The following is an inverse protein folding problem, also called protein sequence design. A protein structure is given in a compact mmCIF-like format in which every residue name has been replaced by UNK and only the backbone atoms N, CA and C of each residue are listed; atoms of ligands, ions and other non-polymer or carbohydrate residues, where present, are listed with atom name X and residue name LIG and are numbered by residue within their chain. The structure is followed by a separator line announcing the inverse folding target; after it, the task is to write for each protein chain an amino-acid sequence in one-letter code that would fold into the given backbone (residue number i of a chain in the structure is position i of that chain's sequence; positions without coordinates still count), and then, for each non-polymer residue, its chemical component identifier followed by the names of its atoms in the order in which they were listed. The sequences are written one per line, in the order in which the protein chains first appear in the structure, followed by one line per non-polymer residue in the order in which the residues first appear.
data_IF_791988480305
#
_entry.id   IF_791988480305
#
_cell.length_a   1.000
_cell.length_b   1.000
_cell.length_c   1.000
_cell.angle_alpha   90.00
_cell.angle_beta   90.00
_cell.angle_gamma   90.00
#
_symmetry.space_group_name_H-M   'P 1'
#
loop_
_entity.id
_entity.type
_entity.pdbx_description
1 polymer ?
#
# COMPACT_ATOMS: atom_id res chain seq x y z
N UNK A 1 -29.65 -2.94 -34.52
CA UNK A 1 -30.41 -1.35 -34.11
C UNK A 1 -29.07 -0.78 -34.42
N UNK A 2 -29.06 -0.17 -35.06
CA UNK A 2 -27.72 1.10 -35.74
C UNK A 2 -26.76 1.82 -34.83
N UNK A 3 -25.47 1.36 -33.99
CA UNK A 3 -24.52 2.46 -33.62
C UNK A 3 -24.34 3.34 -34.41
N UNK A 4 -25.10 4.89 -34.89
CA UNK A 4 -24.09 5.93 -35.27
C UNK A 4 -23.00 6.49 -34.31
N UNK A 5 -22.63 5.91 -33.72
CA UNK A 5 -21.60 6.48 -32.78
C UNK A 5 -20.49 5.56 -32.02
N UNK A 6 -19.18 6.67 -32.02
CA UNK A 6 -18.06 5.60 -31.82
C UNK A 6 -18.38 5.51 -29.82
N UNK A 7 -19.11 6.94 -29.50
CA UNK A 7 -19.11 6.75 -27.99
C UNK A 7 -20.19 5.76 -27.15
N UNK A 8 -19.72 5.49 -26.32
CA UNK A 8 -20.93 4.40 -25.35
C UNK A 8 -21.42 5.61 -25.04
N UNK A 9 -22.90 5.01 -24.07
CA UNK A 9 -24.12 5.95 -23.46
C UNK A 9 -23.16 6.95 -23.09
N UNK A 10 -22.42 5.65 -21.77
CA UNK A 10 -21.90 6.57 -21.22
C UNK A 10 -20.67 7.91 -20.88
N UNK A 11 -19.87 7.52 -22.56
CA UNK A 11 -19.14 8.64 -22.60
C UNK A 11 -19.99 9.87 -23.55
N UNK A 12 -20.97 9.46 -23.79
CA UNK A 12 -21.79 10.28 -24.28
C UNK A 12 -22.66 11.24 -23.20
N UNK A 13 -22.69 10.45 -21.97
CA UNK A 13 -23.22 11.17 -20.79
C UNK A 13 -22.02 12.36 -20.05
N UNK A 14 -21.02 11.69 -19.82
CA UNK A 14 -20.30 12.66 -19.53
C UNK A 14 -19.25 13.60 -20.29
N UNK A 15 -19.62 13.37 -21.30
CA UNK A 15 -19.21 14.09 -22.73
C UNK A 15 -20.23 15.69 -22.34
N UNK A 16 -22.05 15.40 -22.23
CA UNK A 16 -22.70 16.23 -21.96
C UNK A 16 -23.00 16.95 -20.34
N UNK A 17 -22.33 16.16 -19.79
CA UNK A 17 -22.15 17.12 -18.50
C UNK A 17 -21.25 17.95 -18.51
N UNK A 18 -19.89 17.38 -18.94
CA UNK A 18 -18.48 17.96 -18.85
C UNK A 18 -19.25 19.59 -19.81
N UNK A 19 -20.07 19.48 -20.68
CA UNK A 19 -20.91 20.52 -21.61
C UNK A 19 -21.76 21.54 -20.70
N UNK A 20 -22.54 20.66 -20.01
CA UNK A 20 -23.44 21.67 -18.67
C UNK A 20 -22.66 22.29 -17.93
N UNK A 21 -22.03 21.57 -17.52
CA UNK A 21 -20.65 22.62 -16.20
C UNK A 21 -20.04 23.84 -17.10
N UNK A 22 -19.87 24.03 -18.48
CA UNK A 22 -19.42 25.28 -18.55
C UNK A 22 -20.37 26.32 -18.73
N UNK A 23 -21.72 26.28 -17.94
CA UNK A 23 -22.56 27.37 -17.32
C UNK A 23 -23.55 27.36 -18.64
N UNK A 24 -23.61 26.12 -18.93
CA UNK A 24 -25.16 26.15 -20.02
C UNK A 24 -26.22 25.40 -19.35
N UNK A 25 -27.53 25.80 -19.17
CA UNK A 25 -28.78 25.17 -18.93
C UNK A 25 -29.16 23.88 -19.40
N UNK A 26 -29.79 23.15 -19.28
CA UNK A 26 -30.45 22.04 -19.78
C UNK A 26 -31.05 22.43 -21.15
N UNK A 27 -32.22 23.64 -20.80
CA UNK A 27 -32.92 24.08 -21.33
C UNK A 27 -32.17 24.89 -22.52
N UNK A 28 -30.99 25.79 -22.14
CA UNK A 28 -30.52 26.32 -23.22
C UNK A 28 -29.81 25.33 -24.45
N UNK A 29 -29.43 24.14 -23.43
CA UNK A 29 -29.24 22.39 -24.49
C UNK A 29 -30.31 22.36 -25.56
N UNK A 30 -31.32 22.05 -25.29
CA UNK A 30 -32.68 21.82 -25.35
C UNK A 30 -32.93 22.57 -26.98
N UNK A 31 -32.87 23.90 -26.75
CA UNK A 31 -33.06 24.67 -27.75
C UNK A 31 -32.30 24.56 -29.86
N UNK A 32 -30.78 23.43 -29.23
CA UNK A 32 -30.67 23.28 -29.74
C UNK A 32 -31.23 22.14 -30.57
N UNK A 33 -32.04 21.25 -30.10
CA UNK A 33 -32.58 19.98 -30.92
C UNK A 33 -33.85 20.49 -30.94
N UNK A 34 -34.86 21.04 -30.08
CA UNK A 34 -36.04 21.59 -29.68
C UNK A 34 -36.28 22.63 -30.16
N UNK A 35 -37.44 23.19 -30.99
CA UNK A 35 -37.90 24.40 -31.51
C UNK A 35 -39.24 24.84 -30.66
N UNK A 36 -40.04 24.21 -30.39
CA UNK A 36 -41.21 24.17 -29.76
C UNK A 36 -41.21 24.00 -27.97
N UNK A 37 -42.10 25.37 -27.52
CA UNK A 37 -41.69 25.36 -26.01
C UNK A 37 -41.87 24.06 -25.09
N UNK A 38 -43.14 23.14 -25.54
CA UNK A 38 -43.54 22.29 -25.05
C UNK A 38 -42.83 21.43 -25.32
N UNK A 39 -42.37 20.78 -26.22
CA UNK A 39 -41.58 19.82 -26.25
C UNK A 39 -40.12 19.75 -25.89
N UNK A 40 -39.35 21.05 -25.85
CA UNK A 40 -38.20 21.53 -24.54
C UNK A 40 -38.60 20.82 -23.34
N UNK A 41 -39.96 21.34 -23.12
CA UNK A 41 -39.57 21.28 -21.67
C UNK A 41 -39.95 19.49 -21.02
N UNK A 42 -40.49 18.80 -21.97
CA UNK A 42 -40.16 17.35 -22.26
C UNK A 42 -38.96 16.74 -22.10
N UNK A 43 -38.06 17.54 -23.06
CA UNK A 43 -36.89 17.02 -23.79
C UNK A 43 -35.92 17.60 -21.93
N UNK A 44 -36.42 18.33 -21.37
CA UNK A 44 -35.62 18.98 -20.29
C UNK A 44 -35.47 17.94 -19.27
N UNK A 45 -36.76 17.66 -19.18
CA UNK A 45 -37.11 16.54 -18.19
C UNK A 45 -36.95 15.00 -18.18
N UNK A 46 -36.56 14.60 -19.41
CA UNK A 46 -35.99 13.68 -19.82
C UNK A 46 -34.50 13.49 -19.81
N UNK A 47 -33.97 14.35 -19.84
CA UNK A 47 -32.25 14.50 -19.93
C UNK A 47 -32.23 14.20 -18.57
N UNK A 48 -32.66 15.49 -17.61
CA UNK A 48 -32.57 15.17 -16.10
C UNK A 48 -32.80 14.13 -15.66
N UNK A 49 -34.08 13.49 -16.03
CA UNK A 49 -34.40 12.12 -15.44
C UNK A 49 -33.31 10.86 -15.81
N UNK A 50 -32.65 11.03 -16.91
CA UNK A 50 -31.39 10.50 -17.36
C UNK A 50 -30.24 10.51 -16.50
N UNK A 51 -29.88 11.88 -16.41
CA UNK A 51 -28.42 12.42 -15.49
C UNK A 51 -29.10 11.51 -14.05
N UNK A 52 -29.91 11.71 -13.67
CA UNK A 52 -30.25 11.54 -12.23
C UNK A 52 -30.11 10.00 -12.31
N UNK A 53 -30.91 8.92 -13.24
CA UNK A 53 -30.13 7.70 -13.82
C UNK A 53 -29.13 7.17 -13.28
N UNK A 54 -28.06 8.19 -14.12
CA UNK A 54 -26.62 7.50 -13.86
C UNK A 54 -26.18 8.45 -13.00
N UNK A 55 -26.71 8.55 -11.55
CA UNK A 55 -26.19 9.06 -10.62
C UNK A 55 -25.82 10.80 -10.37
N UNK A 56 -26.04 11.54 -11.42
CA UNK A 56 -25.33 12.88 -11.82
C UNK A 56 -26.95 13.42 -10.51
N UNK A 57 -26.56 14.45 -9.76
CA UNK A 57 -27.09 15.45 -9.17
C UNK A 57 -26.36 16.73 -9.28
N UNK A 58 -27.32 17.76 -9.67
CA UNK A 58 -27.46 19.27 -10.11
C UNK A 58 -26.85 19.63 -8.53
N UNK A 59 -25.87 20.63 -8.01
CA UNK A 59 -24.99 20.94 -6.80
C UNK A 59 -26.07 22.52 -6.89
N UNK A 60 -26.97 23.28 -6.68
CA UNK A 60 -27.81 24.96 -6.71
C UNK A 60 -26.27 25.34 -6.36
N UNK A 61 -25.48 25.19 -5.23
CA UNK A 61 -24.11 26.07 -4.66
C UNK A 61 -23.16 26.34 -5.91
N UNK A 62 -22.76 25.47 -6.40
CA UNK A 62 -21.66 25.13 -7.45
C UNK A 62 -22.24 25.25 -8.80
N UNK A 63 -23.91 25.28 -9.17
CA UNK A 63 -23.63 25.56 -10.34
C UNK A 63 -23.51 24.14 -11.71
N UNK A 64 -23.14 23.19 -10.51
CA UNK A 64 -22.79 22.10 -11.79
C UNK A 64 -23.39 20.71 -11.36
N UNK A 65 -23.10 20.09 -11.94
CA UNK A 65 -23.96 18.43 -12.28
C UNK A 65 -22.99 17.78 -12.24
N UNK A 66 -22.58 16.87 -10.57
CA UNK A 66 -21.44 16.24 -9.97
C UNK A 66 -22.33 15.03 -10.26
N UNK A 67 -21.27 13.93 -10.36
CA UNK A 67 -21.95 12.30 -10.08
C UNK A 67 -21.79 12.62 -8.56
N UNK A 68 -23.11 11.89 -7.81
CA UNK A 68 -23.25 11.29 -6.72
C UNK A 68 -22.34 9.87 -6.78
N UNK A 69 -21.23 10.63 -5.70
CA UNK A 69 -20.08 9.45 -5.02
C UNK A 69 -21.20 8.42 -3.81
N UNK A 70 -21.67 7.50 -4.91
CA UNK A 70 -22.40 6.35 -4.00
C UNK A 70 -21.86 6.43 -2.64
N UNK A 71 -22.54 6.41 -1.82
CA UNK A 71 -21.50 6.27 -0.15
C UNK A 71 -21.05 4.88 -0.09
N UNK A 72 -20.18 4.41 -0.75
CA UNK A 72 -19.73 3.46 -0.30
C UNK A 72 -19.37 2.92 0.89
N UNK A 73 -20.17 1.90 1.85
CA UNK A 73 -20.32 1.38 3.02
C UNK A 73 -18.81 0.77 2.99
N UNK A 74 -17.75 1.81 3.48
CA UNK A 74 -15.70 1.30 3.95
C UNK A 74 -15.81 0.16 4.52
N UNK A 75 -16.33 0.03 5.55
CA UNK A 75 -16.97 -1.30 6.93
C UNK A 75 -16.85 -2.35 6.28
N UNK A 76 -18.16 -2.65 5.09
CA UNK A 76 -18.40 -3.44 4.61
C UNK A 76 -17.33 -4.10 3.66
N UNK A 77 -16.65 -3.17 2.78
CA UNK A 77 -15.67 -3.08 2.05
C UNK A 77 -14.33 -4.04 2.86
N UNK A 78 -13.76 -3.00 3.96
CA UNK A 78 -12.84 -3.76 4.73
C UNK A 78 -12.62 -4.80 5.27
N UNK A 79 -14.29 -5.43 5.64
CA UNK A 79 -14.56 -6.73 5.84
C UNK A 79 -13.97 -7.86 4.71
N UNK A 80 -14.35 -7.34 3.19
CA UNK A 80 -14.32 -8.40 2.58
C UNK A 80 -13.15 -8.31 1.98
N UNK A 81 -12.15 -7.60 2.41
CA UNK A 81 -10.96 -6.96 1.87
C UNK A 81 -10.31 -8.41 2.69
N UNK A 82 -10.53 -8.22 3.70
CA UNK A 82 -9.73 -9.10 4.99
C UNK A 82 -10.08 -10.44 5.26
N UNK A 83 -10.76 -10.73 4.52
CA UNK A 83 -11.24 -12.12 4.24
C UNK A 83 -10.74 -12.50 2.93
N UNK A 84 -9.83 -11.47 2.52
CA UNK A 84 -8.66 -11.96 0.88
C UNK A 84 -9.73 -12.05 -0.08
N UNK A 85 -10.78 -11.07 0.29
CA UNK A 85 -11.36 -11.20 -1.38
C UNK A 85 -10.95 -10.11 -2.21
N UNK A 86 -10.06 -10.71 -3.69
CA UNK A 86 -9.61 -9.32 -4.46
C UNK A 86 -10.27 -8.69 -4.52
N UNK A 87 -9.41 -7.25 -4.92
CA UNK A 87 -10.27 -5.69 -4.91
C UNK A 87 -10.89 -5.29 -6.08
N UNK A 88 -10.50 -5.94 -7.39
CA UNK A 88 -11.22 -6.30 -8.00
C UNK A 88 -12.32 -6.84 -7.87
N UNK A 89 -12.65 -7.89 -7.26
CA UNK A 89 -13.91 -8.15 -7.10
C UNK A 89 -15.15 -8.04 -6.49
N UNK A 90 -14.30 -7.13 -5.27
CA UNK A 90 -15.30 -6.23 -3.94
C UNK A 90 -15.62 -5.02 -4.59
N UNK A 91 -14.79 -4.20 -6.28
CA UNK A 91 -15.28 -3.22 -6.59
C UNK A 91 -16.46 -3.20 -7.66
N UNK A 92 -16.28 -4.93 -8.26
CA UNK A 92 -18.03 -5.41 -9.01
C UNK A 92 -19.29 -5.66 -7.91
N UNK A 93 -18.79 -6.06 -7.22
CA UNK A 93 -19.56 -6.50 -5.65
C UNK A 93 -20.27 -5.13 -5.29
N UNK A 94 -19.80 -4.02 -5.00
CA UNK A 94 -20.42 -2.72 -4.56
C UNK A 94 -20.59 -1.55 -5.76
N UNK A 95 -19.96 -2.12 -7.42
CA UNK A 95 -20.42 -1.63 -8.22
C UNK A 95 -19.96 -0.46 -8.45
N UNK A 96 -18.77 0.02 -8.23
CA UNK A 96 -17.75 1.20 -8.43
C UNK A 96 -16.40 0.76 -8.81
N UNK A 97 -15.24 1.51 -8.85
CA UNK A 97 -14.00 1.08 -9.38
C UNK A 97 -13.23 0.90 -8.15
N UNK A 98 -12.21 0.42 -8.69
CA UNK A 98 -10.84 -0.47 -7.70
C UNK A 98 -9.74 0.95 -7.13
N UNK A 99 -10.35 2.07 -8.07
CA UNK A 99 -10.16 3.43 -8.08
C UNK A 99 -10.59 3.89 -6.91
N UNK A 100 -11.56 3.98 -6.81
CA UNK A 100 -12.49 4.45 -6.12
C UNK A 100 -12.74 3.90 -4.49
N UNK A 101 -12.21 2.55 -4.64
CA UNK A 101 -12.12 1.71 -3.56
C UNK A 101 -10.89 2.47 -2.87
N UNK A 102 -9.76 2.64 -3.59
CA UNK A 102 -8.43 3.02 -2.83
C UNK A 102 -8.31 4.81 -2.51
N UNK A 103 -9.39 4.99 -3.38
CA UNK A 103 -9.36 6.67 -2.75
C UNK A 103 -10.42 6.92 -1.04
N UNK A 104 -11.55 5.99 -1.74
CA UNK A 104 -12.92 5.67 -0.58
C UNK A 104 -11.83 5.49 0.95
N UNK A 105 -10.72 4.31 0.85
CA UNK A 105 -10.38 3.52 2.05
C UNK A 105 -8.78 4.75 2.60
N UNK A 106 -8.61 5.46 1.60
CA UNK A 106 -7.78 6.55 1.94
C UNK A 106 -8.34 7.63 2.66
N UNK A 107 -9.61 8.14 1.93
CA UNK A 107 -10.49 9.03 2.85
C UNK A 107 -10.69 8.76 4.49
N UNK A 108 -10.92 7.52 4.88
CA UNK A 108 -11.04 6.91 6.08
C UNK A 108 -9.80 6.87 6.92
N UNK A 109 -8.95 7.16 6.36
CA UNK A 109 -7.45 6.85 7.16
C UNK A 109 -7.49 5.20 7.05
N UNK A 110 -7.68 4.44 6.39
CA UNK A 110 -6.98 2.93 6.05
C UNK A 110 -6.19 2.62 5.37
N UNK A 111 -5.27 1.57 5.81
CA UNK A 111 -3.84 1.77 4.94
C UNK A 111 -3.94 -0.12 5.40
N UNK A 112 -3.18 -0.56 4.12
CA UNK A 112 -2.74 -1.70 4.14
C UNK A 112 -1.63 -2.14 5.15
N UNK A 113 -1.83 -3.11 5.68
CA UNK A 113 -0.27 -3.48 6.45
C UNK A 113 0.33 -4.89 6.05
N UNK A 114 1.38 -5.11 5.20
CA UNK A 114 1.73 -5.69 4.47
C UNK A 114 2.01 -7.53 6.03
N UNK A 115 2.74 -6.87 6.92
CA UNK A 115 2.78 -8.12 7.69
C UNK A 115 1.60 -9.00 8.42
N UNK A 116 0.67 -8.58 8.59
CA UNK A 116 -0.64 -9.06 9.15
C UNK A 116 -1.59 -8.72 7.77
N UNK A 117 -1.44 -8.14 6.52
CA UNK A 117 -1.87 -8.69 5.53
C UNK A 117 -3.97 -8.10 5.32
N UNK A 118 -3.97 -7.15 6.48
CA UNK A 118 -4.89 -6.48 6.55
C UNK A 118 -5.06 -5.08 5.89
N UNK A 119 -6.48 -4.47 6.01
CA UNK A 119 -7.04 -3.47 6.03
C UNK A 119 -7.25 -2.88 7.37
N UNK A 120 -6.65 -1.78 7.75
CA UNK A 120 -6.74 -1.22 9.29
C UNK A 120 -6.15 0.07 9.34
N UNK A 121 -7.03 0.99 10.23
CA UNK A 121 -6.25 2.33 10.85
C UNK A 121 -5.42 2.10 12.25
N UNK A 122 -5.33 0.84 12.73
CA UNK A 122 -4.47 0.95 13.41
C UNK A 122 -3.45 0.84 13.16
N UNK A 123 -2.22 1.38 14.38
CA UNK A 123 -0.70 1.31 13.68
C UNK A 123 -0.19 -0.18 14.00
N UNK A 124 0.89 -0.25 13.46
CA UNK A 124 1.60 -2.08 13.37
C UNK A 124 1.95 -2.12 14.63
N UNK A 125 2.52 -1.10 15.59
CA UNK A 125 2.65 -1.39 16.62
C UNK A 125 1.33 -1.61 17.82
N UNK A 126 0.12 -0.86 17.20
CA UNK A 126 -0.74 -1.16 18.07
C UNK A 126 -1.43 -3.02 17.59
N UNK A 127 -1.23 -3.27 16.47
CA UNK A 127 -1.56 -4.61 16.02
C UNK A 127 -0.63 -6.04 16.66
N UNK A 128 0.85 -5.40 16.33
CA UNK A 128 1.65 -6.23 16.98
C UNK A 128 1.46 -6.44 18.92
N UNK A 129 1.41 -5.43 19.45
CA UNK A 129 0.79 -5.24 20.91
C UNK A 129 -0.26 -6.00 21.16
N UNK A 130 -1.56 -5.92 20.38
CA UNK A 130 -2.91 -6.74 20.27
C UNK A 130 -2.38 -8.33 19.93
N UNK A 131 -2.02 -8.47 19.45
CA UNK A 131 -1.14 -10.14 18.66
C UNK A 131 -0.35 -10.64 20.05
N UNK A 132 0.58 -9.93 20.69
CA UNK A 132 1.40 -10.17 21.64
C UNK A 132 0.50 -10.52 23.11
N UNK A 133 -0.61 -9.76 23.27
CA UNK A 133 -1.68 -10.18 24.11
C UNK A 133 -2.66 -11.53 24.03
N UNK A 134 -2.68 -11.59 22.76
CA UNK A 134 -3.36 -12.92 22.46
C UNK A 134 -2.40 -14.24 22.51
N UNK A 135 -1.36 -14.00 21.99
CA UNK A 135 0.18 -15.25 22.03
C UNK A 135 0.56 -15.37 23.61
N UNK A 136 0.21 -14.35 24.43
CA UNK A 136 0.44 -14.81 26.00
C UNK A 136 -0.69 -15.67 26.46
N UNK A 137 -2.22 -15.08 25.68
CA UNK A 137 -3.24 -16.01 26.63
C UNK A 137 -3.35 -17.02 25.87
N UNK A 138 -2.52 -17.52 25.18
CA UNK A 138 -2.48 -18.94 24.43
C UNK A 138 -3.47 -19.22 23.32
N UNK A 139 -4.72 -17.98 23.27
CA UNK A 139 -5.51 -17.74 22.31
C UNK A 139 -5.35 -18.06 20.89
N UNK A 140 -4.34 -17.74 20.41
CA UNK A 140 -3.71 -18.05 19.13
C UNK A 140 -1.65 -18.55 18.90
N UNK A 141 -1.68 -19.26 18.46
CA UNK A 141 -0.49 -19.85 18.09
C UNK A 141 0.97 -19.24 17.24
N UNK A 142 1.52 -19.32 17.03
CA UNK A 142 2.65 -18.78 15.64
C UNK A 142 2.49 -19.92 14.13
N UNK A 143 1.76 -21.17 15.11
CA UNK A 143 2.05 -21.76 13.92
C UNK A 143 0.82 -21.80 13.11
N UNK A 144 -0.61 -21.23 13.67
CA UNK A 144 -1.62 -20.88 13.25
C UNK A 144 -1.45 -19.28 12.34
N UNK A 145 -0.55 -18.68 12.71
CA UNK A 145 -0.16 -17.09 12.08
C UNK A 145 0.58 -17.90 11.14
N UNK A 146 1.80 -18.40 10.83
CA UNK A 146 2.07 -19.06 9.29
C UNK A 146 1.22 -19.94 8.91
N UNK A 147 0.69 -20.13 9.39
CA UNK A 147 -0.75 -21.17 8.18
C UNK A 147 -1.47 -19.59 7.67
N UNK A 148 -1.63 -18.55 8.23
CA UNK A 148 -2.67 -17.35 7.30
C UNK A 148 -1.40 -17.23 6.65
N UNK A 149 -0.59 -17.60 6.11
CA UNK A 149 0.46 -16.57 5.68
C UNK A 149 1.25 -15.45 6.28
N UNK A 150 1.01 -15.44 7.37
CA UNK A 150 2.24 -14.03 8.17
C UNK A 150 3.65 -14.61 8.17
N UNK A 151 4.31 -13.82 7.78
CA UNK A 151 5.69 -13.75 8.09
C UNK A 151 6.40 -14.25 9.37
N UNK A 152 6.02 -15.24 10.26
CA UNK A 152 6.88 -15.42 11.36
C UNK A 152 8.26 -14.57 12.10
N UNK A 153 8.89 -14.76 11.34
CA UNK A 153 10.24 -14.44 11.12
C UNK A 153 10.61 -12.98 11.22
N UNK A 154 9.84 -12.03 10.13
CA UNK A 154 9.31 -10.18 10.72
C UNK A 154 8.79 -10.46 11.88
N UNK A 155 8.01 -11.27 12.23
CA UNK A 155 6.58 -10.62 13.39
C UNK A 155 7.86 -10.98 14.62
N UNK A 156 8.14 -12.07 15.13
CA UNK A 156 8.89 -12.08 15.97
C UNK A 156 9.98 -11.14 16.22
N UNK A 157 10.53 -10.01 15.17
CA UNK A 157 11.41 -9.73 15.08
C UNK A 157 10.77 -8.34 15.88
N UNK A 158 9.60 -8.13 15.09
CA UNK A 158 8.80 -6.46 15.75
C UNK A 158 8.19 -6.93 17.16
N UNK A 159 8.03 -8.42 17.42
CA UNK A 159 7.50 -8.74 19.18
C UNK A 159 8.52 -8.90 20.04
N UNK A 160 10.02 -8.81 19.19
CA UNK A 160 10.69 -8.88 20.50
C UNK A 160 11.22 -6.93 20.75
N UNK A 161 11.01 -6.49 19.69
CA UNK A 161 11.06 -4.74 19.82
C UNK A 161 9.95 -3.95 20.26
N UNK A 162 8.78 -4.90 20.27
CA UNK A 162 7.92 -4.00 21.12
C UNK A 162 7.74 -4.52 22.95
N UNK A 163 9.09 -5.13 23.33
CA UNK A 163 9.43 -4.70 24.51
C UNK A 163 8.75 -5.91 25.57
N UNK A 164 7.45 -7.17 24.37
CA UNK A 164 6.28 -7.40 25.03
C UNK A 164 6.61 -8.85 25.14
N UNK A 165 7.79 -9.50 24.40
CA UNK A 165 7.70 -10.82 24.19
C UNK A 165 9.22 -11.24 24.92
N UNK A 166 8.96 -12.19 25.84
CA UNK A 166 10.13 -12.54 26.88
C UNK A 166 10.93 -12.99 25.69
N UNK A 167 11.95 -12.62 25.82
CA UNK A 167 13.75 -13.09 25.32
C UNK A 167 14.03 -14.06 25.96
N UNK A 168 13.52 -15.41 25.52
CA UNK A 168 14.30 -16.85 26.09
C UNK A 168 15.43 -16.68 25.09
N UNK A 169 16.81 -15.93 25.62
CA UNK A 169 17.79 -16.33 24.79
C UNK A 169 17.88 -17.66 25.92
N UNK A 170 17.46 -18.67 25.08
CA UNK A 170 18.23 -20.33 25.31
C UNK A 170 17.48 -21.20 25.22
N UNK A 171 18.73 -22.01 23.69
CA UNK A 171 18.13 -24.04 23.70
C UNK A 171 17.31 -24.12 23.06
N UNK A 172 16.52 -23.93 21.41
CA UNK A 172 16.55 -24.01 20.49
C UNK A 172 16.91 -26.17 20.63
N UNK A 173 17.69 -26.84 21.48
CA UNK A 173 17.89 -28.18 21.01
C UNK A 173 17.47 -28.97 22.19
N UNK A 174 16.50 -29.10 22.81
CA UNK A 174 16.05 -30.01 23.23
C UNK A 174 14.89 -30.89 23.60
N UNK A 175 15.03 -32.16 22.94
CA UNK A 175 13.24 -33.07 22.70
C UNK A 175 12.65 -32.51 24.02
N UNK A 176 11.10 -32.30 23.65
CA UNK A 176 10.38 -32.63 24.56
C UNK A 176 10.08 -33.91 25.11
N UNK A 177 10.45 -34.69 26.44
CA UNK A 177 9.59 -35.40 27.07
C UNK A 177 8.74 -35.46 27.94
N UNK A 178 7.65 -35.86 28.72
CA UNK A 178 6.54 -35.29 29.20
C UNK A 178 6.71 -35.06 30.90
N UNK A 179 6.31 -34.61 31.43
CA UNK A 179 6.50 -34.13 32.69
C UNK A 179 5.71 -34.90 33.87
N UNK A 180 6.32 -34.93 34.51
CA UNK A 180 6.55 -35.32 36.02
C UNK A 180 6.59 -34.15 36.86
N UNK A 181 5.50 -33.87 37.98
CA UNK A 181 5.01 -32.58 38.71
C UNK A 181 6.05 -32.76 39.97
N UNK A 182 6.41 -32.21 40.87
CA UNK A 182 6.18 -32.17 42.26
C UNK A 182 7.17 -30.50 42.79
N UNK A 183 6.12 -29.69 43.31
CA UNK A 183 5.87 -29.32 44.38
C UNK A 183 7.37 -28.27 45.19
N UNK A 184 6.83 -27.39 45.25
CA UNK A 184 7.55 -26.58 46.98
C UNK A 184 8.83 -25.91 46.58
N UNK A 185 9.82 -24.72 46.96
CA UNK A 185 9.19 -23.81 47.75
C UNK A 185 10.24 -22.08 47.73
N UNK A 186 9.13 -21.04 48.39
CA UNK A 186 9.57 -19.91 49.17
C UNK A 186 11.49 -19.36 48.50
N UNK A 187 10.84 -18.28 48.12
CA UNK A 187 11.86 -16.81 48.75
C UNK A 187 13.23 -16.31 48.22
N UNK A 188 13.58 -15.64 48.40
CA UNK A 188 14.31 -14.51 48.76
C UNK A 188 14.61 -12.60 47.76
N UNK A 189 14.41 -11.76 48.72
CA UNK A 189 14.42 -10.78 47.82
C UNK A 189 15.90 -9.42 48.28
N UNK A 190 16.11 -9.26 47.27
CA UNK A 190 16.87 -8.24 47.78
C UNK A 190 17.16 -6.94 46.41
N UNK A 191 16.75 -5.49 46.59
CA UNK A 191 17.53 -3.98 45.98
C UNK A 191 18.61 -3.93 44.85
N UNK A 192 18.84 -2.91 43.81
CA UNK A 192 19.73 -2.13 44.26
C UNK A 192 18.72 -0.81 43.64
N UNK A 193 19.35 0.02 43.96
CA UNK A 193 19.15 1.85 43.91
C UNK A 193 18.44 2.43 42.49
N UNK A 194 18.20 3.32 42.05
CA UNK A 194 18.19 4.31 41.46
C UNK A 194 19.68 5.08 41.02
N UNK A 195 19.21 5.45 40.03
CA UNK A 195 20.28 7.22 39.65
C UNK A 195 19.78 7.90 38.34
N UNK A 196 18.88 8.73 37.88
CA UNK A 196 19.15 9.58 36.90
C UNK A 196 19.99 10.25 36.73
N UNK A 197 20.19 10.79 35.15
CA UNK A 197 20.01 11.92 34.13
C UNK A 197 20.58 11.69 32.72
N UNK A 198 20.13 12.08 32.02
CA UNK A 198 19.97 12.96 30.43
C UNK A 198 21.47 13.16 30.27
N UNK A 199 21.26 13.95 28.91
CA UNK A 199 21.47 13.17 27.19
C UNK A 199 22.65 13.16 26.70
N UNK A 200 23.16 12.39 25.59
CA UNK A 200 24.55 12.55 24.78
C UNK A 200 23.58 11.94 23.47
N UNK A 201 24.02 12.91 22.87
CA UNK A 201 24.57 12.53 21.07
C UNK A 201 25.40 11.79 21.06
N UNK A 202 25.39 10.68 20.02
CA UNK A 202 26.40 10.01 19.93
C UNK A 202 26.31 10.14 18.29
N UNK A 203 27.67 10.21 17.34
CA UNK A 203 27.63 10.30 16.30
C UNK A 203 27.66 8.90 15.80
N UNK A 204 26.85 8.17 15.41
CA UNK A 204 27.63 6.45 14.80
C UNK A 204 28.14 6.65 14.04
N UNK A 205 29.06 5.85 14.28
CA UNK A 205 30.12 5.30 13.37
C UNK A 205 30.14 4.31 12.89
N UNK A 206 29.64 3.89 11.36
CA UNK A 206 29.18 2.72 11.14
C UNK A 206 30.48 1.54 11.44
N UNK A 207 30.26 0.66 11.96
CA UNK A 207 31.75 -0.44 11.96
C UNK A 207 31.86 -1.09 10.81
N UNK A 208 32.84 -0.94 10.33
CA UNK A 208 33.01 -2.02 8.47
C UNK A 208 32.84 -3.16 8.62
N UNK A 209 32.20 -4.04 9.40
CA UNK A 209 32.69 -5.28 9.79
C UNK A 209 31.67 -6.56 9.42
N UNK A 210 30.76 -6.18 8.69
CA UNK A 210 29.68 -7.43 7.59
C UNK A 210 29.60 -6.97 6.33
N UNK A 211 30.36 -6.66 5.91
CA UNK A 211 30.67 -6.77 4.47
C UNK A 211 30.50 -8.41 3.59
N UNK A 212 28.70 -8.90 4.50
CA UNK A 212 28.31 -9.62 3.16
C UNK A 212 28.09 -8.71 1.65
N UNK A 213 28.55 -8.87 0.71
CA UNK A 213 28.35 -7.94 -0.42
C UNK A 213 27.51 -8.65 -1.20
N UNK A 214 26.02 -7.98 -1.07
CA UNK A 214 24.40 -8.37 -1.24
C UNK A 214 24.76 -8.67 -3.06
N UNK A 215 25.63 -8.11 -3.43
CA UNK A 215 26.11 -8.94 -4.94
C UNK A 215 27.07 -9.97 -5.20
N UNK A 216 27.38 -11.00 -5.41
CA UNK A 216 28.31 -11.57 -5.94
C UNK A 216 29.45 -10.88 -7.32
N UNK A 217 30.49 -11.63 -7.47
CA UNK A 217 31.30 -10.96 -8.59
C UNK A 217 30.71 -10.79 -9.73
N UNK A 218 29.76 -12.57 -10.20
CA UNK A 218 29.43 -12.54 -11.55
C UNK A 218 27.81 -11.95 -12.10
N UNK A 219 27.36 -10.95 -10.86
CA UNK A 219 26.33 -9.73 -10.85
C UNK A 219 26.57 -8.89 -10.88
N UNK A 220 27.70 -8.25 -10.27
CA UNK A 220 28.55 -7.22 -10.79
C UNK A 220 28.74 -6.99 -12.20
N UNK A 221 29.37 -8.90 -12.39
CA UNK A 221 29.93 -8.24 -13.79
C UNK A 221 28.84 -7.87 -15.15
N UNK A 222 27.39 -8.53 -14.85
CA UNK A 222 26.60 -8.28 -15.68
C UNK A 222 26.03 -6.96 -15.34
N UNK A 223 25.94 -6.46 -14.40
CA UNK A 223 25.70 -4.55 -14.39
C UNK A 223 26.61 -4.54 -14.62
N UNK A 224 28.25 -4.07 -15.01
CA UNK A 224 29.27 -4.08 -15.43
C UNK A 224 28.87 -3.75 -17.12
N UNK A 225 28.47 -4.71 -17.77
CA UNK A 225 28.21 -5.27 -18.96
C UNK A 225 26.83 -3.95 -19.35
N UNK A 226 25.87 -3.93 -18.71
CA UNK A 226 25.08 -2.91 -19.04
C UNK A 226 25.18 -1.13 -18.78
N UNK A 227 26.04 -1.11 -17.73
CA UNK A 227 26.36 -0.28 -17.74
C UNK A 227 27.38 0.46 -19.01
N UNK A 228 28.33 -0.19 -19.41
CA UNK A 228 28.93 -0.34 -20.45
C UNK A 228 28.22 0.26 -22.11
N UNK A 229 27.02 -0.67 -22.29
CA UNK A 229 26.35 -0.87 -23.14
C UNK A 229 25.88 0.85 -22.78
N UNK A 230 25.19 1.26 -21.97
CA UNK A 230 24.30 2.35 -21.87
C UNK A 230 25.73 3.22 -22.27
N UNK A 231 26.32 3.69 -21.45
CA UNK A 231 27.33 4.94 -22.24
C UNK A 231 27.96 4.90 -23.42
N UNK A 232 28.40 3.74 -24.03
CA UNK A 232 28.20 3.52 -25.67
C UNK A 232 27.07 4.21 -26.14
N UNK A 233 25.92 4.26 -25.69
CA UNK A 233 24.46 4.75 -26.40
C UNK A 233 25.10 6.15 -25.99
N UNK A 234 25.07 6.76 -24.92
CA UNK A 234 25.37 7.79 -24.80
C UNK A 234 25.94 9.00 -25.45
N UNK A 235 27.22 8.20 -25.94
CA UNK A 235 28.24 9.01 -26.56
C UNK A 235 27.93 9.05 -28.25
N UNK A 236 26.96 8.41 -28.35
CA UNK A 236 26.00 8.01 -29.98
C UNK A 236 25.00 8.97 -30.00
N UNK A 237 24.64 10.05 -28.62
CA UNK A 237 23.59 10.91 -28.51
C UNK A 237 24.47 11.90 -28.22
N UNK A 238 25.38 12.70 -28.75
CA UNK A 238 25.59 14.41 -28.82
C UNK A 238 24.23 14.74 -29.58
N UNK A 239 23.56 15.82 -28.31
CA UNK A 239 22.51 17.25 -28.86
C UNK A 239 21.47 16.21 -29.23
N UNK A 240 20.82 16.14 -27.38
CA UNK A 240 19.47 17.11 -27.77
C UNK A 240 18.95 16.76 -25.70
N UNK A 241 18.42 18.25 -25.66
CA UNK A 241 18.64 18.62 -23.91
C UNK A 241 18.37 17.57 -22.69
N UNK A 242 19.09 17.48 -21.93
CA UNK A 242 18.46 16.68 -20.72
C UNK A 242 17.13 16.08 -20.25
N UNK A 243 17.13 14.97 -20.74
CA UNK A 243 16.28 13.81 -20.69
C UNK A 243 16.49 13.18 -19.42
N UNK A 244 15.82 13.17 -18.52
CA UNK A 244 16.42 11.98 -17.56
C UNK A 244 15.96 10.98 -17.74
N UNK A 245 17.19 10.33 -18.33
CA UNK A 245 16.99 8.81 -18.76
C UNK A 245 16.43 8.03 -17.43
N UNK A 246 15.58 7.61 -17.91
CA UNK A 246 15.04 6.20 -16.80
C UNK A 246 15.38 5.23 -17.16
N UNK A 247 15.95 4.26 -16.19
CA UNK A 247 16.80 2.99 -16.38
C UNK A 247 15.97 2.15 -15.46
N UNK A 248 15.52 1.24 -16.03
CA UNK A 248 14.38 0.12 -15.94
C UNK A 248 15.73 -1.14 -15.47
N UNK A 249 15.97 -1.69 -14.34
CA UNK A 249 16.35 -2.80 -14.17
C UNK A 249 15.73 -3.76 -13.82
N UNK A 250 16.28 -4.72 -14.56
CA UNK A 250 15.40 -6.20 -14.55
C UNK A 250 16.11 -6.70 -13.73
N UNK A 251 15.85 -7.42 -11.82
CA UNK A 251 16.42 -8.14 -10.93
C UNK A 251 15.83 -9.41 -11.32
N UNK A 252 16.99 -10.25 -10.73
CA UNK A 252 16.52 -11.88 -10.43
C UNK A 252 15.31 -11.74 -8.93
N UNK A 253 14.49 -13.22 -9.00
CA UNK A 253 13.88 -12.81 -7.98
C UNK A 253 14.40 -12.94 -6.89
N UNK A 254 15.62 -13.58 -6.74
CA UNK A 254 16.02 -13.82 -5.42
C UNK A 254 16.90 -12.11 -4.81
N UNK A 255 17.26 -11.39 -5.95
CA UNK A 255 17.66 -10.41 -5.90
C UNK A 255 16.85 -9.55 -5.06
N UNK A 256 15.52 -9.48 -5.60
CA UNK A 256 14.28 -8.76 -5.15
C UNK A 256 13.77 -8.84 -3.65
N UNK A 257 13.98 -10.21 -3.57
CA UNK A 257 13.69 -10.83 -1.67
C UNK A 257 14.24 -10.28 -1.21
N UNK A 258 15.66 -10.46 -2.05
CA UNK A 258 16.85 -9.27 -0.63
C UNK A 258 16.49 -8.26 -0.50
N UNK A 259 16.24 -7.08 -1.79
CA UNK A 259 16.31 -5.74 -1.50
C UNK A 259 14.89 -5.64 -0.71
N UNK A 260 13.96 -6.15 -0.66
CA UNK A 260 12.67 -6.28 -0.18
C UNK A 260 13.09 -6.49 1.31
N UNK A 261 14.07 -7.13 1.81
CA UNK A 261 14.21 -7.94 3.12
C UNK A 261 14.83 -6.60 3.48
N UNK A 262 16.06 -6.19 2.70
CA UNK A 262 16.84 -4.94 3.27
C UNK A 262 16.02 -3.45 3.41
N UNK A 263 15.05 -3.32 2.21
CA UNK A 263 14.30 -2.39 2.56
C UNK A 263 12.95 -2.49 4.04
N UNK A 264 12.72 -3.55 4.32
CA UNK A 264 12.13 -3.37 5.64
C UNK A 264 13.03 -3.73 6.82
N UNK A 265 14.24 -3.89 6.42
CA UNK A 265 14.87 -3.99 8.01
C UNK A 265 15.40 -2.36 8.09
N UNK A 266 16.02 -1.97 7.07
CA UNK A 266 16.42 -0.40 7.46
C UNK A 266 15.43 0.65 7.49
N UNK A 267 14.31 0.51 6.89
CA UNK A 267 13.23 1.38 6.97
C UNK A 267 13.13 2.10 5.87
N UNK A 268 13.55 2.53 4.41
CA UNK A 268 14.11 2.94 3.75
C UNK A 268 13.63 2.42 2.61
N UNK A 269 13.29 2.79 1.06
CA UNK A 269 12.63 2.92 -0.24
C UNK A 269 13.77 2.10 -0.71
N UNK A 270 13.33 0.90 -1.39
CA UNK A 270 14.14 -0.15 -2.14
C UNK A 270 14.88 0.72 -3.07
N UNK A 271 14.40 1.78 -3.96
CA UNK A 271 15.15 2.41 -5.09
C UNK A 271 16.18 3.74 -4.47
N UNK A 272 16.30 3.89 -2.80
CA UNK A 272 16.98 3.92 -1.94
C UNK A 272 18.66 3.56 -1.83
N UNK A 273 18.12 2.62 -1.45
CA UNK A 273 18.99 1.23 -1.41
C UNK A 273 20.07 0.56 -3.04
N UNK A 274 19.21 0.75 -3.66
CA UNK A 274 20.03 0.47 -4.87
C UNK A 274 20.57 1.74 -5.27
N UNK A 275 20.18 2.87 -5.24
CA UNK A 275 20.94 4.14 -5.17
C UNK A 275 22.48 4.31 -4.75
N UNK A 276 22.40 3.64 -3.05
CA UNK A 276 23.22 3.49 -2.37
C UNK A 276 24.28 2.46 -2.80
N UNK A 277 24.18 1.45 -3.06
CA UNK A 277 24.56 0.47 -3.57
C UNK A 277 25.71 0.95 -4.87
N UNK A 278 24.64 1.61 -5.95
CA UNK A 278 25.38 2.11 -7.01
C UNK A 278 26.53 3.13 -6.88
N UNK A 279 25.92 4.09 -5.80
CA UNK A 279 27.18 5.32 -5.20
C UNK A 279 27.98 4.81 -4.41
N UNK A 280 28.07 3.94 -3.71
CA UNK A 280 29.22 3.15 -2.97
C UNK A 280 29.90 2.38 -3.91
N UNK A 281 29.31 2.23 -5.45
CA UNK A 281 30.27 1.13 -6.02
C UNK A 281 31.26 2.56 -6.86
N UNK A 282 30.49 3.43 -7.61
CA UNK A 282 31.12 4.08 -8.39
C UNK A 282 32.28 5.35 -8.02
N UNK A 283 31.91 4.95 -6.14
CA UNK A 283 33.40 5.92 -5.61
C UNK A 283 34.33 5.11 -5.22
N UNK A 284 34.41 4.06 -5.59
CA UNK A 284 35.34 2.91 -5.57
C UNK A 284 36.29 2.79 -7.03
#
# INVERSE_FOLDING_TARGET
MNKWSKQTERELIDSLVNKLNTGITLYDLSGKYVKNNKDRIKFVSVLEQTLKENDYEYISKEHQWLKKEKLVNIQLIVIELNKGIPMKTVAEQFKTSAANIRLALKKEDYRYDPLFKVWTKKRRKDLVNSLAEELRAGLISLVELKEKGINTEVLEIELRNSGQFPIEEDNFDQKTEPLSHTVENENTEMNTKVDTIYPNNSYFTIDQKSKDEIFNKKEIAHLKEIIKYWEKKKDERTNTNAATSELTIILETEIVNKLTLASEKEGVSRSLIITKALENYLLK
#
